data_IF_089748437249
#
_entry.id   IF_089748437249
#
_cell.length_a   1.000
_cell.length_b   1.000
_cell.length_c   1.000
_cell.angle_alpha   90.00
_cell.angle_beta   90.00
_cell.angle_gamma   90.00
#
_symmetry.space_group_name_H-M   'P 1'
#
loop_
_entity.id
_entity.type
_entity.pdbx_description
1 polymer ?
#
# COMPACT_ATOMS: atom_id res chain seq x y z
N UNK A 1 -5.65 20.64 4.68
CA UNK A 1 -6.27 19.98 4.18
C UNK A 1 -5.31 18.95 2.83
N UNK A 2 -5.43 17.94 2.65
CA UNK A 2 -5.10 17.65 1.36
C UNK A 2 -6.14 16.93 1.04
N UNK A 3 -6.75 17.40 -0.17
CA UNK A 3 -7.44 16.96 -0.92
C UNK A 3 -6.98 15.96 -1.59
N UNK A 4 -6.75 14.24 -1.00
CA UNK A 4 -6.70 13.54 -2.26
C UNK A 4 -7.22 13.44 -3.41
N UNK A 5 -6.93 13.82 -4.43
CA UNK A 5 -7.97 13.50 -5.95
C UNK A 5 -8.12 12.39 -5.73
N UNK A 6 -9.46 11.92 -5.68
CA UNK A 6 -9.78 10.48 -5.76
C UNK A 6 -9.10 9.93 -7.56
N UNK A 7 -9.27 10.40 -8.33
CA UNK A 7 -8.40 10.37 -9.54
C UNK A 7 -6.87 9.62 -9.61
N UNK A 8 -6.09 9.95 -8.75
CA UNK A 8 -4.80 10.12 -8.02
C UNK A 8 -4.83 8.43 -7.31
N UNK A 9 -5.39 8.73 -6.51
CA UNK A 9 -5.46 7.25 -5.86
C UNK A 9 -6.03 5.87 -6.40
N UNK A 10 -6.60 6.37 -7.35
CA UNK A 10 -7.75 5.06 -7.93
C UNK A 10 -6.49 4.75 -8.98
N UNK A 11 -5.78 5.90 -9.54
CA UNK A 11 -4.79 4.96 -10.71
C UNK A 11 -3.72 4.98 -10.13
N UNK A 12 -2.89 5.32 -8.82
CA UNK A 12 -2.10 4.50 -8.06
C UNK A 12 -2.79 2.97 -7.96
N UNK A 13 -4.04 2.67 -6.93
CA UNK A 13 -4.37 0.99 -7.18
C UNK A 13 -4.46 0.42 -8.27
N UNK A 14 -4.59 1.00 -9.30
CA UNK A 14 -4.96 0.24 -10.92
C UNK A 14 -3.65 0.04 -11.04
N UNK A 15 -2.74 0.61 -10.74
CA UNK A 15 -0.85 0.60 -11.38
C UNK A 15 -0.29 -0.62 -10.33
N UNK A 16 -1.11 -0.35 -9.41
CA UNK A 16 -0.07 -1.15 -8.52
C UNK A 16 -1.05 -3.15 -8.96
N UNK A 17 -1.99 -2.93 -8.72
CA UNK A 17 -2.59 -4.13 -9.42
C UNK A 17 -1.94 -4.48 -10.66
N UNK A 18 -1.65 -3.83 -11.84
CA UNK A 18 -1.43 -4.16 -12.77
C UNK A 18 0.32 -4.67 -12.68
N UNK A 19 1.23 -4.07 -12.24
CA UNK A 19 2.29 -4.57 -11.80
C UNK A 19 2.09 -6.14 -11.20
N UNK A 20 1.70 -5.90 -9.97
CA UNK A 20 0.81 -7.52 -9.16
C UNK A 20 0.53 -8.65 -9.85
N UNK A 21 -0.57 -8.46 -10.82
CA UNK A 21 -0.57 -9.28 -11.67
C UNK A 21 0.24 -9.52 -12.81
N UNK A 22 1.24 -8.99 -12.76
CA UNK A 22 2.46 -9.57 -14.06
C UNK A 22 3.59 -10.57 -13.29
N UNK A 23 3.45 -10.26 -12.13
CA UNK A 23 4.10 -11.49 -10.93
C UNK A 23 3.93 -13.07 -11.24
N UNK A 24 4.94 -13.69 -11.46
CA UNK A 24 4.25 -15.11 -12.70
C UNK A 24 4.80 -15.80 -11.21
N UNK A 25 5.73 -15.78 -10.64
CA UNK A 25 6.17 -16.70 -9.43
C UNK A 25 7.42 -16.11 -8.56
N UNK A 26 7.87 -15.88 -7.39
CA UNK A 26 8.77 -15.13 -6.69
C UNK A 26 9.07 -16.65 -5.26
N UNK A 27 10.70 -16.91 -5.50
CA UNK A 27 11.25 -17.94 -5.22
C UNK A 27 11.32 -17.22 -3.28
N UNK A 28 11.98 -18.29 -2.56
CA UNK A 28 11.65 -17.72 -1.17
C UNK A 28 12.76 -16.49 -0.84
N UNK A 29 13.94 -16.61 -1.35
CA UNK A 29 14.68 -15.19 -1.36
C UNK A 29 14.39 -14.02 -1.55
N UNK A 30 13.99 -14.00 -2.89
CA UNK A 30 12.58 -12.42 -3.45
C UNK A 30 12.10 -12.11 -2.72
N UNK A 31 11.33 -12.97 -2.13
CA UNK A 31 10.21 -13.06 -1.35
C UNK A 31 10.16 -12.40 0.05
N UNK A 32 11.82 -13.29 1.10
CA UNK A 32 11.44 -12.63 1.69
C UNK A 32 12.50 -11.30 1.63
N UNK A 33 13.28 -11.01 0.43
CA UNK A 33 13.79 -9.46 0.62
C UNK A 33 12.30 -8.60 0.46
N UNK A 34 11.57 -8.74 -0.64
CA UNK A 34 10.38 -8.12 -0.59
C UNK A 34 9.01 -8.08 0.76
N UNK A 35 9.58 -8.58 1.56
CA UNK A 35 8.29 -9.30 2.71
C UNK A 35 8.07 -8.03 3.30
N UNK A 36 8.87 -6.69 3.85
CA UNK A 36 9.12 -5.70 4.43
C UNK A 36 7.84 -4.55 3.82
N UNK A 37 8.48 -4.71 2.57
CA UNK A 37 7.46 -3.93 1.46
C UNK A 37 6.35 -4.45 1.58
N UNK A 38 6.01 -5.57 1.21
CA UNK A 38 4.95 -5.97 1.31
C UNK A 38 4.00 -6.14 2.55
N UNK A 39 4.49 -6.45 3.42
CA UNK A 39 3.87 -5.73 4.83
C UNK A 39 3.10 -4.43 5.01
N UNK A 40 3.81 -3.91 4.40
CA UNK A 40 3.71 -2.29 4.55
C UNK A 40 2.67 -2.16 3.94
N UNK A 41 2.68 -2.99 2.74
CA UNK A 41 1.99 -2.04 1.46
C UNK A 41 0.28 -3.09 1.86
N UNK A 42 0.08 -4.05 2.67
CA UNK A 42 -0.66 -4.83 3.47
C UNK A 42 -1.53 -3.99 3.97
N UNK A 43 -0.45 -3.83 5.26
CA UNK A 43 -1.18 -2.57 6.50
C UNK A 43 -1.99 -1.71 5.75
N UNK A 44 -1.54 -0.98 4.82
CA UNK A 44 -1.89 0.41 3.89
C UNK A 44 -3.17 0.20 3.43
N UNK A 45 -3.11 -1.60 2.42
CA UNK A 45 -5.00 -1.76 2.11
C UNK A 45 -5.50 -1.81 3.22
N UNK A 46 -5.56 -2.60 4.44
CA UNK A 46 -5.96 -2.53 5.57
C UNK A 46 -6.68 -1.21 6.10
N UNK A 47 -6.06 0.11 6.05
CA UNK A 47 -6.81 1.20 6.13
C UNK A 47 -7.32 1.31 5.41
N UNK A 48 -7.20 0.98 3.95
CA UNK A 48 -8.54 2.01 2.92
C UNK A 48 -9.44 1.19 2.96
N UNK A 49 -9.31 0.05 3.27
CA UNK A 49 -10.40 -1.04 3.36
C UNK A 49 -11.54 -0.72 4.22
N UNK A 50 -10.97 -0.56 5.47
CA UNK A 50 -11.85 -0.30 6.65
C UNK A 50 -12.19 1.40 6.62
N UNK A 51 -11.58 2.30 5.71
CA UNK A 51 -12.26 3.73 5.73
C UNK A 51 -13.18 3.14 5.05
N UNK A 52 -13.28 2.09 4.08
CA UNK A 52 -14.33 2.12 2.81
C UNK A 52 -15.09 1.77 3.22
N UNK A 53 -15.38 0.24 4.33
CA UNK A 53 -16.12 -0.23 5.00
C UNK A 53 -17.29 0.94 6.10
N UNK A 54 -16.47 1.22 6.93
CA UNK A 54 -16.66 2.41 8.26
C UNK A 54 -16.39 3.64 8.02
N UNK A 55 -16.13 4.27 7.10
CA UNK A 55 -15.88 5.41 7.01
C UNK A 55 -14.84 6.29 8.06
N UNK A 56 -14.20 5.36 9.07
CA UNK A 56 -13.92 5.70 10.45
C UNK A 56 -12.17 5.88 10.41
N UNK A 57 -11.43 5.68 9.73
CA UNK A 57 -10.41 5.62 9.39
C UNK A 57 -9.78 7.17 9.38
N UNK A 58 -8.90 7.10 10.59
CA UNK A 58 -8.59 9.13 10.65
C UNK A 58 -7.83 9.48 9.68
N UNK A 59 -7.16 10.62 9.01
CA UNK A 59 -6.06 11.01 8.74
C UNK A 59 -4.62 10.67 9.32
N UNK A 60 -4.70 10.27 10.46
CA UNK A 60 -3.40 10.07 11.59
C UNK A 60 -3.16 8.51 10.79
N UNK A 61 -4.08 7.87 11.01
CA UNK A 61 -3.87 6.78 10.26
C UNK A 61 -3.87 5.58 8.91
N UNK A 62 -4.02 6.77 8.18
CA UNK A 62 -3.44 6.55 6.56
C UNK A 62 -1.97 7.16 6.73
N UNK A 63 -1.69 8.37 7.23
CA UNK A 63 -0.17 8.81 7.56
C UNK A 63 0.71 8.20 7.87
N UNK A 64 0.18 7.45 8.95
CA UNK A 64 1.22 6.21 9.45
C UNK A 64 1.40 5.11 8.81
N UNK A 65 0.32 4.58 7.84
CA UNK A 65 0.96 3.62 6.90
C UNK A 65 1.30 3.92 5.72
N UNK A 66 0.84 5.07 4.98
CA UNK A 66 2.18 5.51 4.05
C UNK A 66 3.68 5.92 4.73
N UNK A 67 3.77 6.30 5.91
CA UNK A 67 5.01 6.25 6.00
C UNK A 67 5.57 4.85 6.24
N UNK A 68 5.10 4.13 6.63
CA UNK A 68 5.49 2.80 6.95
C UNK A 68 5.98 2.21 5.30
N UNK A 69 5.01 2.16 4.47
CA UNK A 69 5.16 2.41 2.93
C UNK A 69 6.96 3.24 2.49
N UNK A 70 6.79 4.25 2.77
CA UNK A 70 7.65 4.88 2.46
C UNK A 70 9.23 4.44 2.50
N UNK A 71 8.72 3.99 4.05
CA UNK A 71 10.53 3.76 5.02
C UNK A 71 10.42 2.32 4.24
N UNK A 72 9.95 1.45 4.29
CA UNK A 72 9.97 0.21 3.48
C UNK A 72 10.83 0.28 1.90
N UNK A 73 10.25 1.18 1.10
CA UNK A 73 10.94 1.70 -0.24
C UNK A 73 12.29 2.40 -0.18
N UNK A 74 12.37 2.88 0.94
CA UNK A 74 14.11 3.60 1.30
C UNK A 74 14.77 2.64 1.62
N UNK A 75 14.44 1.19 2.01
CA UNK A 75 15.23 0.10 3.06
C UNK A 75 15.11 -0.83 1.84
N UNK A 76 14.65 -0.58 0.41
CA UNK A 76 14.70 -1.96 -0.35
C UNK A 76 15.73 -1.70 -1.24
#
# INVERSE_FOLDING_TARGET
>A
MATLNPTNATQAVHHAAVQLAALDWLDQDAARQLGPLAEAVANAFMVVFYQAETGRATPADFREALDAVRQSLRAA
#
